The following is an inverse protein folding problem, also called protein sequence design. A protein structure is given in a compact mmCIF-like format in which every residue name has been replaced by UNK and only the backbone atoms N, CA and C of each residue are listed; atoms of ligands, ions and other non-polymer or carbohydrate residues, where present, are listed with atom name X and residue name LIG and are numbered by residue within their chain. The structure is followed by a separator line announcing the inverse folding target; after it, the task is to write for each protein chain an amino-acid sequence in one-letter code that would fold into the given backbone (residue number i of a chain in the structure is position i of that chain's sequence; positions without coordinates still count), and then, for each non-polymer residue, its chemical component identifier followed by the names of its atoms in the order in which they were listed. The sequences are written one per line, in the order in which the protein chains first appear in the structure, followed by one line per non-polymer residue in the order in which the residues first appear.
data_IF_829643349094
#
_entry.id   IF_829643349094
#
_cell.length_a   1.000
_cell.length_b   1.000
_cell.length_c   1.000
_cell.angle_alpha   90.00
_cell.angle_beta   90.00
_cell.angle_gamma   90.00
#
_symmetry.space_group_name_H-M   'P 1'
#
loop_
_entity.id
_entity.type
_entity.pdbx_description
1 polymer ?
#
# COMPACT_ATOMS: atom_id res chain seq x y z
N UNK A 1 1.12 -7.74 -11.66
CA UNK A 1 1.00 -6.18 -10.94
C UNK A 1 2.43 -5.70 -10.83
N UNK A 2 2.50 -4.89 -10.84
CA UNK A 2 3.69 -4.06 -10.43
C UNK A 2 3.59 -3.46 -9.28
N UNK A 3 3.66 -3.55 -8.16
CA UNK A 3 3.77 -3.45 -6.56
C UNK A 3 4.76 -2.14 -6.33
N UNK A 4 4.54 -0.69 -7.07
CA UNK A 4 5.10 0.70 -6.37
C UNK A 4 5.07 1.38 -4.95
N UNK A 5 6.22 1.21 -4.63
CA UNK A 5 5.82 1.57 -3.17
C UNK A 5 6.49 2.97 -3.82
N UNK A 6 5.90 4.43 -2.62
CA UNK A 6 5.74 5.58 -2.91
C UNK A 6 6.93 6.56 -2.41
N UNK A 7 7.54 5.64 -1.54
CA UNK A 7 9.18 6.21 -1.34
C UNK A 7 10.16 6.03 -2.23
N UNK A 8 9.88 6.07 -3.85
CA UNK A 8 10.66 5.93 -4.70
C UNK A 8 11.62 4.84 -4.84
N UNK A 9 11.45 4.22 -3.56
CA UNK A 9 12.42 2.49 -3.57
C UNK A 9 11.98 1.53 -3.82
N UNK A 10 12.42 0.64 -4.78
CA UNK A 10 11.75 -0.52 -5.58
C UNK A 10 11.80 -1.46 -4.08
N UNK A 11 10.60 -2.86 -4.38
CA UNK A 11 10.73 -3.50 -3.32
C UNK A 11 12.33 -4.47 -3.48
N UNK A 12 13.11 -4.61 -4.40
CA UNK A 12 14.13 -5.37 -4.66
C UNK A 12 14.93 -4.72 -3.66
N UNK A 13 15.59 -3.36 -4.48
CA UNK A 13 16.27 -2.17 -3.02
C UNK A 13 15.88 -2.45 -1.30
N UNK A 14 14.56 -2.75 -1.38
CA UNK A 14 14.25 -3.09 0.29
C UNK A 14 14.65 -4.43 1.02
N UNK A 15 14.73 -5.07 0.06
CA UNK A 15 14.56 -6.98 0.12
C UNK A 15 13.36 -7.63 0.42
N UNK A 16 12.46 -6.86 0.05
CA UNK A 16 11.38 -7.19 0.43
C UNK A 16 10.02 -8.57 -1.10
N UNK A 17 11.37 -8.39 -1.99
CA UNK A 17 11.04 -9.27 -2.80
C UNK A 17 12.84 -10.15 -3.04
N UNK A 18 11.83 -11.38 -3.19
CA UNK A 18 13.56 -12.26 -3.37
C UNK A 18 14.03 -12.29 -4.74
N UNK A 19 15.35 -13.22 -5.37
CA UNK A 19 15.81 -13.41 -6.12
C UNK A 19 15.23 -14.03 -7.69
N UNK A 20 14.17 -14.20 -7.13
CA UNK A 20 12.91 -15.34 -8.19
C UNK A 20 11.72 -14.41 -8.60
N UNK A 21 11.78 -12.86 -7.84
CA UNK A 21 10.52 -12.36 -7.92
C UNK A 21 9.39 -12.42 -6.86
N UNK A 22 9.68 -13.12 -5.72
CA UNK A 22 8.85 -13.19 -5.28
C UNK A 22 7.98 -12.42 -4.08
N UNK A 23 7.22 -12.01 -3.77
CA UNK A 23 6.68 -10.87 -2.75
C UNK A 23 6.60 -11.58 -1.50
N UNK A 24 7.36 -10.91 -0.84
CA UNK A 24 7.09 -11.19 1.22
C UNK A 24 6.30 -10.24 1.47
N UNK A 25 5.62 -10.99 2.51
CA UNK A 25 4.28 -9.93 2.32
C UNK A 25 4.70 -9.37 4.19
N UNK A 26 5.05 -10.13 4.71
CA UNK A 26 5.84 -9.35 6.19
C UNK A 26 6.93 -8.38 5.60
N UNK A 27 8.04 -8.65 5.25
CA UNK A 27 8.73 -7.35 4.81
C UNK A 27 7.79 -6.27 4.49
N UNK A 28 6.89 -6.82 3.26
CA UNK A 28 6.05 -5.54 2.74
C UNK A 28 4.83 -4.75 3.73
N UNK A 29 4.67 -5.25 4.84
CA UNK A 29 3.98 -4.38 5.80
C UNK A 29 4.69 -4.10 6.74
N UNK A 30 5.88 -4.51 7.13
CA UNK A 30 7.25 -3.78 8.08
C UNK A 30 7.39 -2.58 7.39
N UNK A 31 7.63 -2.27 5.93
CA UNK A 31 7.89 -1.13 5.66
C UNK A 31 6.91 -0.31 5.43
N UNK A 32 5.25 -0.98 5.25
CA UNK A 32 5.01 0.23 4.99
C UNK A 32 4.46 0.58 6.74
N UNK A 33 4.48 0.26 7.49
CA UNK A 33 4.61 0.71 9.25
C UNK A 33 5.88 1.83 9.43
N UNK A 34 6.53 1.11 8.42
CA UNK A 34 7.91 1.58 9.34
C UNK A 34 8.15 3.39 7.83
N UNK A 35 7.86 3.35 6.99
CA UNK A 35 8.07 4.17 5.81
C UNK A 35 7.10 5.19 6.00
N UNK A 36 7.32 6.59 6.96
CA UNK A 36 6.18 7.65 6.58
C UNK A 36 5.27 7.57 5.21
N UNK A 37 5.78 7.63 4.31
CA UNK A 37 5.66 8.07 2.80
C UNK A 37 4.72 7.05 2.77
N UNK A 38 4.91 5.68 2.87
CA UNK A 38 3.87 4.50 2.85
C UNK A 38 2.91 5.02 3.64
N UNK A 39 2.85 4.94 5.07
CA UNK A 39 2.40 5.10 5.79
C UNK A 39 0.79 6.01 5.36
N UNK A 40 1.25 6.97 5.18
CA UNK A 40 0.56 8.58 5.24
C UNK A 40 -0.53 7.78 3.79
N UNK A 41 -0.06 7.52 2.62
CA UNK A 41 -0.64 6.87 1.51
C UNK A 41 -1.47 6.08 1.86
N UNK A 42 -1.33 4.69 2.74
CA UNK A 42 -2.25 3.89 2.69
C UNK A 42 -3.35 4.32 3.94
N UNK A 43 -2.80 5.08 5.02
CA UNK A 43 -3.82 5.60 5.67
C UNK A 43 -4.78 6.32 4.62
N UNK A 44 -4.56 7.92 3.86
CA UNK A 44 -5.01 8.14 2.81
C UNK A 44 -6.36 6.87 1.66
N UNK A 45 -5.40 6.10 1.51
CA UNK A 45 -5.95 5.30 0.81
C UNK A 45 -7.51 4.79 1.55
N UNK A 46 -7.08 4.27 2.70
CA UNK A 46 -8.55 3.96 3.63
C UNK A 46 -9.37 4.93 3.99
N UNK A 47 -8.88 5.83 3.93
CA UNK A 47 -10.14 7.00 3.73
C UNK A 47 -10.54 7.19 2.89
N UNK A 48 -9.97 6.88 1.84
CA UNK A 48 -11.09 7.55 0.32
C UNK A 48 -11.68 6.17 0.37
N UNK A 49 -11.44 4.95 0.47
CA UNK A 49 -12.21 4.20 0.11
C UNK A 49 -13.49 3.87 1.41
N UNK A 50 -13.09 4.43 1.97
CA UNK A 50 -14.51 4.32 3.70
C UNK A 50 -15.05 5.25 2.89
N UNK A 51 -14.58 6.81 2.64
CA UNK A 51 -15.80 8.01 1.70
C UNK A 51 -16.51 7.39 0.56
N UNK A 52 -15.93 6.52 -0.32
CA UNK A 52 -16.51 6.34 -1.47
C UNK A 52 -17.41 4.97 -1.29
N UNK A 53 -16.93 4.17 -0.31
CA UNK A 53 -18.26 3.53 0.06
C UNK A 53 -19.39 3.79 0.73
N UNK A 54 -19.38 4.57 1.41
CA UNK A 54 -20.44 5.95 2.21
C UNK A 54 -21.15 6.74 0.89
N UNK A 55 -20.47 7.29 -0.02
CA UNK A 55 -21.20 7.71 -1.26
C UNK A 55 -22.09 6.40 -2.11
N UNK A 56 -21.14 5.91 -1.87
CA UNK A 56 -22.29 4.42 -2.49
C UNK A 56 -23.61 4.10 -2.02
N UNK A 57 -23.38 4.21 -0.65
CA UNK A 57 -24.67 3.83 0.41
C UNK A 57 -25.71 4.96 -0.09
N UNK A 58 -25.18 5.84 -0.16
CA UNK A 58 -26.46 7.47 -0.37
C UNK A 58 -26.70 7.42 -1.94
N UNK A 59 -25.98 6.68 -2.85
CA UNK A 59 -26.76 7.14 -4.07
C UNK A 59 -27.33 5.72 -4.54
N UNK A 60 -27.75 4.86 -3.75
CA UNK A 60 -27.72 3.66 -4.09
C UNK A 60 -29.48 3.34 -3.31
N UNK A 61 -30.31 4.98 -3.09
CA UNK A 61 -31.13 5.02 -2.29
C UNK A 61 -32.32 5.92 -3.31
#
# INVERSE_FOLDING_TARGET
MKYTLLCKQTTKELGIVDENGLLDPSKFHQHVEECPICLDFMEKLVEFIKQNKEDKKINAS
#
